data_IF_905554817702
#
_entry.id   IF_905554817702
#
_cell.length_a   1.000
_cell.length_b   1.000
_cell.length_c   1.000
_cell.angle_alpha   90.00
_cell.angle_beta   90.00
_cell.angle_gamma   90.00
#
_symmetry.space_group_name_H-M   'P 1'
#
loop_
_entity.id
_entity.type
_entity.pdbx_description
1 polymer ?
#
# COMPACT_ATOMS: atom_id res chain seq x y z
N UNK A 1 -17.70 18.43 -11.71
CA UNK A 1 -16.27 17.45 -11.78
C UNK A 1 -16.39 16.78 -12.61
N UNK A 2 -15.67 16.27 -13.47
CA UNK A 2 -15.07 15.21 -14.10
C UNK A 2 -13.21 15.11 -13.41
N UNK A 3 -13.45 13.58 -13.15
CA UNK A 3 -11.86 12.77 -12.76
C UNK A 3 -11.72 12.06 -13.73
N UNK A 4 -10.46 12.00 -13.86
CA UNK A 4 -9.85 10.75 -14.62
C UNK A 4 -8.54 10.33 -13.76
N UNK A 5 -8.86 9.01 -13.31
CA UNK A 5 -7.11 8.08 -13.04
C UNK A 5 -6.58 7.73 -13.99
N UNK A 6 -5.51 7.52 -14.01
CA UNK A 6 -4.47 7.24 -14.49
C UNK A 6 -3.75 6.00 -14.00
N UNK A 7 -3.57 5.00 -14.18
CA UNK A 7 -3.00 3.87 -13.32
C UNK A 7 -2.59 2.35 -14.27
N UNK A 8 -1.83 1.97 -13.57
CA UNK A 8 -1.37 0.39 -14.35
C UNK A 8 -2.68 -0.98 -14.34
N UNK A 9 -3.09 -0.92 -13.83
CA UNK A 9 -4.41 -2.29 -13.44
C UNK A 9 -5.53 -1.43 -13.24
N UNK A 10 -6.66 -1.46 -13.28
CA UNK A 10 -7.98 -1.52 -12.90
C UNK A 10 -8.61 -2.96 -12.26
N UNK A 11 -8.90 -3.02 -10.52
CA UNK A 11 -9.48 -4.12 -10.01
C UNK A 11 -8.83 -4.07 -9.03
N UNK A 12 -9.65 -5.10 -8.10
CA UNK A 12 -9.49 -5.58 -6.49
C UNK A 12 -9.28 -7.02 -6.62
N UNK A 13 -8.98 -7.98 -7.40
CA UNK A 13 -8.42 -9.08 -7.75
C UNK A 13 -6.86 -9.21 -8.33
N UNK A 14 -5.87 -9.77 -7.35
CA UNK A 14 -4.80 -10.09 -8.06
C UNK A 14 -3.79 -8.63 -8.40
N UNK A 15 -4.44 -7.55 -7.65
CA UNK A 15 -3.86 -6.75 -8.52
C UNK A 15 -2.83 -5.18 -7.83
N UNK A 16 -2.50 -5.82 -6.57
CA UNK A 16 -1.69 -4.85 -5.29
C UNK A 16 -2.41 -4.23 -5.12
N UNK A 17 -1.10 -3.19 -3.42
CA UNK A 17 -2.27 -2.24 -3.08
C UNK A 17 -2.48 -0.96 -3.40
N UNK A 18 -1.81 -0.68 -4.57
CA UNK A 18 -1.98 0.65 -5.26
C UNK A 18 -3.03 0.69 -6.35
N UNK A 19 -3.55 -0.44 -7.19
CA UNK A 19 -4.68 -0.72 -8.03
C UNK A 19 -5.93 -0.82 -6.91
N UNK A 20 -5.37 -1.74 -6.02
CA UNK A 20 -6.83 -1.42 -5.04
C UNK A 20 -7.38 -0.19 -4.47
N UNK A 21 -6.58 0.46 -3.98
CA UNK A 21 -6.70 2.08 -4.01
C UNK A 21 -7.18 2.84 -4.54
N UNK A 22 -6.72 2.92 -5.26
CA UNK A 22 -7.24 3.67 -6.88
C UNK A 22 -8.51 3.17 -7.16
N UNK A 23 -8.75 1.73 -7.32
CA UNK A 23 -10.48 1.18 -7.93
C UNK A 23 -11.29 1.22 -6.80
N UNK A 24 -10.93 1.21 -5.60
CA UNK A 24 -11.53 1.76 -4.67
C UNK A 24 -12.09 3.06 -4.57
N UNK A 25 -10.99 3.90 -4.48
CA UNK A 25 -11.71 5.81 -4.76
C UNK A 25 -12.42 5.83 -6.25
N UNK A 26 -12.40 5.29 -7.30
CA UNK A 26 -12.96 5.43 -9.15
C UNK A 26 -14.46 4.78 -8.10
N UNK A 27 -14.49 3.40 -7.85
CA UNK A 27 -15.71 2.99 -7.49
C UNK A 27 -16.40 4.33 -6.54
N UNK A 28 -15.87 5.03 -5.80
CA UNK A 28 -16.54 5.41 -4.48
C UNK A 28 -16.99 7.01 -4.99
N UNK A 29 -16.22 7.17 -6.30
CA UNK A 29 -16.72 8.51 -6.73
C UNK A 29 -17.87 8.65 -7.41
N UNK A 30 -17.97 7.56 -8.29
CA UNK A 30 -19.31 6.92 -9.01
C UNK A 30 -20.34 6.88 -8.09
N UNK A 31 -20.61 6.33 -6.74
CA UNK A 31 -21.50 5.98 -6.05
C UNK A 31 -21.95 6.85 -5.61
N UNK A 32 -20.91 8.32 -5.45
CA UNK A 32 -21.44 10.13 -4.80
C UNK A 32 -21.71 10.64 -6.26
N UNK A 33 -21.96 9.60 -7.47
CA UNK A 33 -22.82 10.90 -8.73
C UNK A 33 -21.23 12.03 -9.27
N UNK A 34 -20.03 11.30 -8.86
CA UNK A 34 -19.22 12.32 -9.17
C UNK A 34 -18.70 11.81 -10.46
N UNK A 35 -18.39 12.59 -11.84
CA UNK A 35 -18.70 11.89 -13.42
C UNK A 35 -16.64 11.50 -12.56
N UNK A 36 -16.66 9.79 -12.89
CA UNK A 36 -15.33 9.27 -12.63
C UNK A 36 -14.71 8.06 -14.02
N UNK A 37 -13.85 8.31 -14.82
CA UNK A 37 -13.50 7.78 -15.51
C UNK A 37 -11.77 6.77 -14.80
N UNK A 38 -11.45 6.10 -15.45
CA UNK A 38 -10.03 4.99 -15.04
C UNK A 38 -9.66 4.63 -16.01
N UNK A 39 -8.33 4.87 -16.66
CA UNK A 39 -7.48 4.76 -17.56
C UNK A 39 -6.61 4.07 -17.50
N UNK A 40 -6.49 2.42 -17.81
CA UNK A 40 -5.43 1.59 -17.33
C UNK A 40 -4.84 1.10 -18.59
N UNK A 41 -3.60 -0.04 -18.01
CA UNK A 41 -2.88 -0.64 -19.37
C UNK A 41 -3.76 -2.09 -19.26
N UNK A 42 -4.04 -2.75 -17.98
CA UNK A 42 -4.85 -3.90 -17.56
C UNK A 42 -5.80 -3.39 -16.76
N UNK A 43 -6.77 -4.13 -17.60
CA UNK A 43 -8.10 -4.07 -16.75
C UNK A 43 -8.73 -5.81 -15.96
N UNK A 44 -8.50 -5.93 -14.67
CA UNK A 44 -8.61 -7.47 -13.91
C UNK A 44 -10.28 -7.26 -13.84
N UNK A 45 -11.34 -6.47 -13.70
CA UNK A 45 -12.73 -6.92 -13.78
C UNK A 45 -13.15 -5.61 -14.00
N UNK A 46 -14.31 -6.21 -14.58
CA UNK A 46 -15.81 -4.89 -15.40
C UNK A 46 -15.98 -3.80 -14.22
N UNK A 47 -16.02 -2.84 -15.19
CA UNK A 47 -15.95 -1.29 -14.55
C UNK A 47 -16.86 -0.39 -15.25
N UNK A 48 -17.24 0.57 -14.91
CA UNK A 48 -18.02 1.66 -15.24
C UNK A 48 -17.12 2.90 -15.43
N UNK A 49 -16.95 3.42 -16.49
CA UNK A 49 -16.44 4.00 -17.32
C UNK A 49 -14.65 3.75 -17.29
N UNK A 50 -14.15 2.81 -17.23
CA UNK A 50 -13.16 2.17 -17.34
C UNK A 50 -12.36 1.90 -19.03
N UNK A 51 -11.72 2.73 -19.53
CA UNK A 51 -10.90 2.79 -20.40
C UNK A 51 -9.44 1.95 -20.82
N UNK A 52 -9.19 1.15 -21.23
CA UNK A 52 -8.04 0.24 -21.77
C UNK A 52 -7.39 0.43 -22.78
N UNK A 53 -6.00 1.35 -22.34
CA UNK A 53 -5.18 1.85 -23.54
C UNK A 53 -4.02 0.94 -23.68
N UNK A 54 -3.64 0.59 -24.82
CA UNK A 54 -2.34 -0.21 -25.02
C UNK A 54 -1.50 0.68 -25.06
N UNK A 55 -0.46 0.16 -24.50
CA UNK A 55 1.01 0.47 -24.30
C UNK A 55 1.57 0.82 -25.41
N UNK A 56 1.96 -0.39 -26.24
CA UNK A 56 2.73 -0.44 -27.08
C UNK A 56 2.19 -1.55 -27.84
N UNK A 57 1.88 -1.51 -29.49
CA UNK A 57 1.71 -2.47 -30.19
C UNK A 57 3.06 -3.75 -30.02
N UNK A 58 2.29 -5.19 -30.04
CA UNK A 58 2.84 -6.22 -29.65
C UNK A 58 4.01 -6.55 -29.90
N UNK A 59 4.81 -5.91 -31.10
CA UNK A 59 5.88 -5.85 -31.70
C UNK A 59 6.78 -4.99 -30.96
N UNK A 60 6.83 -3.41 -30.95
CA UNK A 60 7.62 -2.45 -30.29
C UNK A 60 7.69 -2.62 -28.77
N UNK A 61 6.62 -3.55 -27.97
CA UNK A 61 7.01 -4.19 -26.72
C UNK A 61 7.59 -5.35 -26.62
N UNK A 62 7.96 -6.06 -27.55
CA UNK A 62 9.22 -6.94 -27.39
C UNK A 62 10.58 -6.29 -27.70
N UNK A 63 10.54 -5.24 -28.84
CA UNK A 63 11.74 -4.82 -29.00
C UNK A 63 11.94 -3.78 -27.87
N UNK A 64 11.10 -3.37 -27.24
CA UNK A 64 11.62 -2.80 -26.06
C UNK A 64 11.61 -3.60 -24.80
N UNK A 65 11.23 -4.72 -24.75
CA UNK A 65 11.48 -5.84 -23.89
C UNK A 65 12.90 -6.50 -23.75
N UNK A 66 13.28 -6.40 -25.02
CA UNK A 66 14.31 -6.79 -25.76
C UNK A 66 15.71 -6.09 -25.40
N UNK A 67 15.13 -4.99 -26.17
CA UNK A 67 16.54 -3.75 -25.35
C UNK A 67 16.43 -3.31 -24.03
N UNK A 68 15.52 -3.53 -23.59
CA UNK A 68 15.73 -3.37 -22.00
C UNK A 68 15.93 -4.83 -21.13
N UNK A 69 15.98 -6.06 -22.02
CA UNK A 69 16.34 -6.90 -21.54
C UNK A 69 17.92 -7.45 -21.54
N UNK A 70 18.87 -6.83 -22.86
CA UNK A 70 20.07 -6.66 -23.73
C UNK A 70 20.68 -5.74 -22.63
N UNK A 71 20.22 -4.63 -22.17
CA UNK A 71 20.65 -3.78 -21.41
C UNK A 71 20.92 -4.37 -19.71
N UNK A 72 20.01 -5.24 -19.18
CA UNK A 72 19.55 -6.01 -18.39
C UNK A 72 21.31 -7.11 -18.18
N UNK A 73 21.63 -7.57 -19.03
CA UNK A 73 22.68 -8.62 -19.63
C UNK A 73 23.99 -7.78 -19.09
N UNK A 74 24.23 -6.55 -19.52
CA UNK A 74 25.46 -5.70 -19.30
C UNK A 74 25.42 -5.08 -17.85
N UNK A 75 23.69 -5.20 -17.25
CA UNK A 75 23.63 -4.88 -16.04
C UNK A 75 23.72 -6.00 -14.71
N UNK A 76 23.93 -7.00 -14.83
CA UNK A 76 24.08 -8.37 -14.09
C UNK A 76 25.42 -7.76 -13.28
N UNK A 77 26.31 -7.17 -14.06
CA UNK A 77 27.31 -6.35 -13.13
C UNK A 77 26.84 -5.13 -12.36
N UNK A 78 25.79 -4.32 -12.29
CA UNK A 78 25.35 -3.33 -11.08
C UNK A 78 24.24 -3.97 -10.45
N UNK A 79 24.31 -3.48 -9.37
CA UNK A 79 23.52 -3.33 -7.89
C UNK A 79 21.82 -3.83 -8.41
N UNK A 80 21.94 -3.97 -9.31
CA UNK A 80 20.12 -3.60 -9.77
C UNK A 80 19.65 -5.09 -10.45
N UNK A 81 18.78 -5.40 -9.52
CA UNK A 81 18.23 -7.06 -10.11
C UNK A 81 16.67 -6.90 -10.60
N UNK A 82 16.31 -5.18 -10.79
CA UNK A 82 14.70 -5.37 -11.13
C UNK A 82 14.89 -4.61 -12.19
N UNK A 83 14.13 -4.57 -13.48
CA UNK A 83 13.78 -3.11 -14.31
C UNK A 83 13.54 -2.27 -13.47
N UNK A 84 13.97 -1.31 -14.31
CA UNK A 84 14.07 0.30 -14.17
C UNK A 84 13.12 0.60 -15.41
N UNK A 85 11.82 1.55 -14.18
CA UNK A 85 10.81 2.60 -15.60
C UNK A 85 11.53 3.67 -16.02
N UNK A 86 11.60 3.41 -17.57
CA UNK A 86 12.42 4.86 -17.59
C UNK A 86 11.04 5.72 -17.98
N UNK A 87 10.40 5.47 -18.12
CA UNK A 87 8.51 6.08 -18.58
C UNK A 87 8.94 7.27 -19.90
N UNK A 88 9.27 6.44 -21.01
CA UNK A 88 9.53 7.31 -22.28
C UNK A 88 8.53 7.23 -23.06
N UNK A 89 7.43 6.05 -22.97
CA UNK A 89 6.83 5.44 -23.87
C UNK A 89 5.31 6.03 -23.62
N UNK A 90 4.79 6.76 -24.58
CA UNK A 90 3.51 7.50 -24.06
C UNK A 90 2.84 6.53 -23.90
N UNK A 91 1.06 6.42 -23.48
CA UNK A 91 0.14 5.78 -23.30
C UNK A 91 -0.59 6.39 -24.62
N UNK A 92 -0.94 5.38 -25.58
CA UNK A 92 -1.69 5.90 -27.04
C UNK A 92 -2.99 5.87 -26.52
N UNK A 93 -3.50 6.97 -27.28
CA UNK A 93 -4.57 7.23 -27.52
C UNK A 93 -5.19 7.55 -26.48
N UNK A 94 -4.19 8.33 -25.05
CA UNK A 94 -4.64 9.15 -24.29
C UNK A 94 -5.06 10.68 -23.85
N UNK A 95 -3.97 11.42 -25.13
CA UNK A 95 -4.32 12.87 -25.40
C UNK A 95 -6.30 12.75 -26.22
N UNK A 96 -6.01 12.10 -26.78
CA UNK A 96 -7.29 11.74 -27.76
C UNK A 96 -8.43 11.81 -26.44
N UNK A 97 -8.50 10.36 -25.63
CA UNK A 97 -9.80 10.27 -24.96
C UNK A 97 -9.77 11.44 -23.67
N UNK A 98 -8.80 12.28 -22.94
CA UNK A 98 -9.02 13.28 -22.09
C UNK A 98 -9.25 15.10 -23.08
N UNK A 99 -8.81 14.69 -24.49
CA UNK A 99 -9.72 15.68 -24.97
C UNK A 99 -10.91 15.40 -25.38
N UNK A 100 -11.34 14.10 -25.51
CA UNK A 100 -13.26 14.06 -25.18
C UNK A 100 -13.92 14.27 -24.12
N UNK A 101 -13.71 13.82 -22.93
CA UNK A 101 -13.72 13.43 -21.57
C UNK A 101 -13.67 15.15 -21.04
N UNK A 102 -12.38 15.89 -21.46
CA UNK A 102 -12.05 17.36 -20.25
C UNK A 102 -12.45 17.42 -19.13
N UNK A 103 -11.45 16.39 -18.61
CA UNK A 103 -11.61 16.38 -17.28
C UNK A 103 -11.20 17.53 -16.35
N UNK A 104 -11.43 17.91 -15.11
CA UNK A 104 -11.33 19.00 -14.50
C UNK A 104 -9.84 18.43 -13.47
N UNK A 105 -9.39 17.01 -13.22
CA UNK A 105 -8.91 16.31 -12.60
C UNK A 105 -8.09 15.45 -13.29
N UNK A 106 -6.89 15.32 -13.87
CA UNK A 106 -5.91 14.26 -13.43
C UNK A 106 -5.98 13.51 -12.61
N UNK A 107 -5.63 12.42 -11.99
CA UNK A 107 -5.47 11.82 -10.76
C UNK A 107 -4.15 10.71 -11.02
N UNK A 108 -3.24 10.96 -11.20
CA UNK A 108 -2.48 9.65 -11.24
C UNK A 108 -1.89 8.72 -9.91
N UNK A 109 -2.22 7.52 -10.21
CA UNK A 109 -1.87 6.55 -9.13
C UNK A 109 -0.29 6.02 -10.16
N UNK A 110 -0.22 4.17 -9.48
CA UNK A 110 1.29 4.20 -9.73
C UNK A 110 1.26 3.42 -10.70
N UNK A 111 2.81 4.30 -11.73
CA UNK A 111 2.96 4.62 -13.14
C UNK A 111 4.43 3.84 -13.04
N UNK A 112 4.64 3.04 -12.47
CA UNK A 112 6.36 2.47 -12.55
C UNK A 112 6.79 1.61 -13.20
N UNK A 113 5.40 0.71 -13.68
CA UNK A 113 5.92 -0.27 -15.22
C UNK A 113 6.10 0.64 -16.06
N UNK A 114 6.32 1.51 -16.33
CA UNK A 114 6.30 2.91 -17.81
C UNK A 114 4.88 2.79 -18.26
N UNK A 115 3.93 2.87 -17.53
CA UNK A 115 2.73 3.46 -17.52
C UNK A 115 2.54 4.63 -18.72
N UNK A 116 3.08 5.48 -18.44
CA UNK A 116 2.97 6.71 -19.08
C UNK A 116 4.21 7.14 -19.32
N UNK A 117 4.12 7.93 -20.65
CA UNK A 117 5.51 8.95 -20.83
C UNK A 117 5.55 9.90 -19.79
N UNK A 118 6.70 10.43 -19.06
CA UNK A 118 6.96 11.61 -18.20
C UNK A 118 6.54 12.80 -19.50
N UNK A 119 6.95 13.19 -20.66
CA UNK A 119 6.78 14.09 -21.27
C UNK A 119 5.32 14.38 -21.77
N UNK A 120 4.29 12.98 -21.82
CA UNK A 120 2.91 13.00 -22.09
C UNK A 120 2.62 13.74 -21.05
N UNK A 121 2.66 12.89 -19.90
CA UNK A 121 2.34 13.51 -18.25
C UNK A 121 2.48 14.82 -18.02
N UNK A 122 3.84 15.76 -18.53
CA UNK A 122 4.04 16.78 -18.46
C UNK A 122 3.34 17.64 -19.42
N UNK A 123 2.35 17.45 -20.41
CA UNK A 123 1.80 18.03 -21.05
C UNK A 123 0.07 17.70 -20.64
N UNK A 124 -0.11 17.51 -20.03
CA UNK A 124 -1.44 17.40 -19.12
C UNK A 124 -1.92 19.13 -18.74
N UNK A 125 -3.42 19.52 -19.53
CA UNK A 125 -3.63 20.87 -18.89
C UNK A 125 -4.07 21.36 -18.21
N UNK A 126 -4.66 20.32 -17.55
CA UNK A 126 -5.74 20.57 -16.42
C UNK A 126 -4.96 19.86 -14.83
N UNK A 127 -5.61 20.19 -13.76
CA UNK A 127 -5.19 19.95 -12.65
C UNK A 127 -4.71 18.31 -12.62
N UNK A 128 -3.37 18.06 -12.08
CA UNK A 128 -2.54 16.91 -11.83
C UNK A 128 -2.36 16.74 -10.00
N UNK A 129 -3.02 15.36 -10.14
CA UNK A 129 -2.87 15.01 -8.53
C UNK A 129 -2.10 13.69 -8.74
N UNK A 130 -1.64 13.37 -7.98
CA UNK A 130 -0.29 12.31 -8.46
C UNK A 130 -0.63 11.87 -6.34
N UNK A 131 -0.88 10.78 -6.29
CA UNK A 131 -1.15 9.81 -5.36
C UNK A 131 0.09 8.44 -5.11
N UNK A 132 0.84 8.94 -4.07
CA UNK A 132 2.06 8.60 -3.69
C UNK A 132 1.82 6.87 -2.74
N UNK A 133 1.57 6.22 -3.98
CA UNK A 133 1.80 4.89 -3.46
C UNK A 133 3.09 4.03 -3.02
N UNK A 134 4.09 4.81 -3.37
CA UNK A 134 5.14 4.42 -3.08
C UNK A 134 6.23 6.06 -3.08
N UNK A 135 7.23 5.59 -2.78
CA UNK A 135 8.01 7.15 -3.48
C UNK A 135 9.17 6.89 -4.72
N UNK A 136 8.34 6.25 -5.83
CA UNK A 136 9.02 6.42 -6.88
C UNK A 136 9.06 8.04 -7.86
N UNK A 137 7.87 8.50 -7.58
CA UNK A 137 7.64 9.89 -8.26
C UNK A 137 8.84 10.68 -7.20
N UNK A 138 9.32 10.60 -6.11
CA UNK A 138 9.65 11.67 -5.68
C UNK A 138 11.26 10.95 -5.42
N UNK A 139 11.63 9.58 -5.80
CA UNK A 139 12.90 9.39 -5.16
C UNK A 139 13.64 8.84 -6.69
N UNK A 140 14.94 8.79 -6.90
CA UNK A 140 15.48 8.31 -7.89
C UNK A 140 15.05 6.88 -8.77
N UNK A 141 15.01 5.33 -8.42
CA UNK A 141 14.34 4.66 -8.82
C UNK A 141 13.78 3.71 -8.11
N UNK A 142 13.94 3.71 -6.73
CA UNK A 142 13.63 2.76 -5.74
C UNK A 142 12.66 3.43 -4.99
N UNK A 143 11.28 2.28 -5.43
CA UNK A 143 9.70 2.67 -4.53
C UNK A 143 9.84 2.90 -3.26
N UNK A 144 10.93 2.42 -2.94
CA UNK A 144 11.61 2.58 -1.38
C UNK A 144 12.43 3.05 -1.31
N UNK A 145 13.40 3.84 -0.45
CA UNK A 145 14.78 4.49 -0.22
C UNK A 145 15.67 3.40 0.64
N UNK A 146 14.93 3.34 1.46
CA UNK A 146 15.39 2.00 2.44
C UNK A 146 16.22 3.33 3.40
N UNK A 147 18.04 2.65 3.45
CA UNK A 147 19.34 4.17 3.75
C UNK A 147 19.53 4.67 2.67
N UNK A 148 18.46 4.88 1.90
CA UNK A 148 19.39 5.01 0.96
C UNK A 148 18.28 6.84 0.41
N UNK A 149 19.42 7.77 1.20
CA UNK A 149 18.65 9.17 1.46
C UNK A 149 19.57 10.32 0.15
N UNK A 150 19.71 9.71 -1.18
CA UNK A 150 19.75 10.97 -2.03
C UNK A 150 18.59 11.61 -2.78
N UNK A 151 17.75 11.04 -2.05
CA UNK A 151 16.53 11.96 -2.86
C UNK A 151 16.70 12.92 -2.15
N UNK A 152 16.99 13.11 -0.50
CA UNK A 152 16.66 14.25 -0.36
C UNK A 152 18.02 15.19 -0.40
N UNK A 153 19.34 14.42 -0.66
CA UNK A 153 20.45 15.32 -0.35
C UNK A 153 21.22 15.29 -2.19
N UNK A 154 20.18 14.64 -3.70
CA UNK A 154 20.69 15.05 -4.68
C UNK A 154 21.99 13.71 -5.43
N UNK A 155 21.60 13.69 -6.49
CA UNK A 155 22.79 13.13 -7.28
C UNK A 155 23.79 13.54 -7.76
N UNK A 156 24.86 13.16 -7.46
CA UNK A 156 26.30 13.54 -8.13
C UNK A 156 26.72 12.14 -8.64
N UNK A 157 28.21 12.60 -9.54
CA UNK A 157 28.86 11.75 -10.62
C UNK A 157 29.65 10.45 -9.09
N UNK A 158 29.74 11.15 -8.42
CA UNK A 158 30.55 10.41 -7.28
C UNK A 158 29.23 9.16 -6.55
N UNK A 159 28.10 9.66 -6.42
CA UNK A 159 27.08 8.86 -5.62
C UNK A 159 26.57 7.98 -6.51
N UNK A 160 26.50 8.34 -7.79
CA UNK A 160 25.16 7.77 -9.01
C UNK A 160 25.42 7.39 -9.80
N UNK A 161 25.09 6.58 -10.91
CA UNK A 161 25.12 6.12 -12.45
C UNK A 161 24.71 7.37 -13.56
N UNK A 162 25.43 7.26 -14.63
CA UNK A 162 24.86 7.95 -15.45
C UNK A 162 23.31 8.04 -16.14
N UNK A 163 22.93 6.89 -16.00
CA UNK A 163 21.53 6.54 -15.97
C UNK A 163 20.19 7.72 -14.76
N UNK A 164 20.99 7.14 -13.37
CA UNK A 164 20.12 7.84 -12.20
C UNK A 164 20.07 9.27 -11.84
N UNK A 165 21.11 9.81 -12.41
CA UNK A 165 21.09 10.80 -13.02
C UNK A 165 20.63 11.60 -14.03
N UNK A 166 19.87 10.98 -15.26
CA UNK A 166 19.86 10.96 -16.00
C UNK A 166 17.84 11.19 -15.94
N UNK A 167 17.40 9.85 -15.19
CA UNK A 167 15.99 9.97 -14.34
C UNK A 167 16.18 11.05 -13.89
N UNK A 168 16.05 11.37 -12.65
CA UNK A 168 16.35 11.74 -11.52
C UNK A 168 16.14 13.79 -12.03
N UNK A 169 17.02 13.91 -13.24
CA UNK A 169 16.53 15.27 -13.90
C UNK A 169 15.47 14.83 -14.39
N UNK A 170 15.03 14.20 -15.41
CA UNK A 170 13.74 13.93 -15.83
C UNK A 170 12.61 14.03 -15.11
N UNK A 171 12.58 13.14 -13.93
CA UNK A 171 11.52 13.34 -13.15
C UNK A 171 11.75 15.19 -12.29
N UNK A 172 12.64 15.86 -11.58
CA UNK A 172 12.92 16.97 -11.54
C UNK A 172 12.21 17.82 -12.56
N UNK A 173 12.48 17.37 -13.86
CA UNK A 173 11.59 18.33 -14.83
C UNK A 173 10.64 18.51 -15.37
N UNK A 174 9.95 16.85 -15.32
CA UNK A 174 8.22 17.04 -15.11
C UNK A 174 7.89 17.27 -13.39
N UNK A 175 8.37 17.33 -12.40
CA UNK A 175 7.36 17.85 -11.32
C UNK A 175 7.37 19.58 -11.48
N UNK A 176 8.58 19.87 -11.65
CA UNK A 176 8.54 21.59 -11.85
C UNK A 176 7.54 22.05 -12.84
N UNK A 177 7.56 21.16 -13.82
CA UNK A 177 6.53 21.59 -15.09
C UNK A 177 5.45 21.30 -14.90
N UNK A 178 4.85 20.40 -14.34
CA UNK A 178 3.12 19.39 -14.41
C UNK A 178 3.12 20.34 -12.40
N UNK A 179 3.81 20.90 -11.80
CA UNK A 179 3.60 21.30 -10.56
C UNK A 179 2.49 20.48 -9.73
N UNK A 180 2.49 18.93 -9.39
CA UNK A 180 1.67 18.65 -9.36
C UNK A 180 0.95 18.53 -7.67
N UNK A 181 -0.43 18.12 -7.08
CA UNK A 181 -0.29 17.92 -6.00
C UNK A 181 0.01 16.77 -5.22
N UNK A 182 0.40 16.50 -4.33
CA UNK A 182 0.72 15.08 -3.61
C UNK A 182 -0.62 14.75 -2.61
N UNK A 183 -0.81 13.55 -3.10
CA UNK A 183 -1.94 12.94 -1.85
C UNK A 183 -0.44 11.71 -1.79
N UNK A 184 -0.30 12.03 -0.07
CA UNK A 184 0.44 10.82 0.40
C UNK A 184 -0.39 9.92 1.43
N UNK A 185 -0.64 8.08 1.33
CA UNK A 185 -1.22 7.47 1.85
C UNK A 185 -1.24 8.14 3.22
N UNK A 186 -0.24 8.59 3.74
CA UNK A 186 -0.03 8.68 5.56
C UNK A 186 1.54 10.27 5.55
N UNK A 187 1.22 10.62 6.95
CA UNK A 187 2.34 11.47 7.37
C UNK A 187 3.92 11.29 6.81
N UNK A 188 4.19 9.73 7.04
CA UNK A 188 5.29 9.65 6.81
C UNK A 188 5.87 9.53 5.07
N UNK A 189 4.28 9.24 3.99
CA UNK A 189 5.01 9.62 2.94
C UNK A 189 5.12 10.89 2.33
N UNK A 190 4.50 11.67 3.07
CA UNK A 190 4.22 13.56 2.45
C UNK A 190 5.23 13.48 3.18
N UNK A 191 6.04 13.45 4.33
CA UNK A 191 7.57 14.07 4.74
C UNK A 191 8.99 13.39 4.17
N UNK A 192 8.42 12.44 3.29
CA UNK A 192 9.53 11.97 2.31
C UNK A 192 9.12 12.92 0.83
N UNK A 193 8.05 13.55 0.95
CA UNK A 193 8.00 14.64 -0.12
C UNK A 193 8.18 15.38 -0.28
N UNK A 194 8.21 16.48 1.11
CA UNK A 194 8.57 17.47 1.49
C UNK A 194 10.10 17.77 1.42
N UNK A 195 10.59 16.18 2.03
CA UNK A 195 12.05 16.41 2.07
C UNK A 195 12.94 15.56 0.74
N UNK A 196 12.23 15.39 -0.33
CA UNK A 196 12.56 15.09 -1.42
C UNK A 196 12.89 16.38 -2.16
N UNK A 197 14.17 16.73 -2.66
CA UNK A 197 15.14 17.68 -4.03
C UNK A 197 13.66 17.31 -4.79
N UNK A 198 13.11 16.37 -5.18
CA UNK A 198 12.16 16.53 -6.73
C UNK A 198 11.01 17.03 -5.84
N UNK A 199 10.31 16.71 -4.75
CA UNK A 199 8.45 16.80 -3.89
C UNK A 199 8.29 18.25 -3.46
N UNK A 200 9.64 18.47 -2.92
CA UNK A 200 10.02 20.11 -1.82
C UNK A 200 9.00 20.68 -2.42
N UNK A 201 8.98 21.58 -3.50
CA UNK A 201 8.27 22.57 -4.18
C UNK A 201 6.97 22.06 -4.21
N UNK A 202 6.13 21.21 -4.00
CA UNK A 202 5.00 20.72 -3.97
C UNK A 202 4.34 20.64 -3.34
N UNK A 203 3.00 21.13 -3.14
CA UNK A 203 1.77 20.71 -1.98
C UNK A 203 1.81 19.17 -1.69
N UNK A 204 1.71 18.40 -0.69
CA UNK A 204 1.65 17.42 -0.28
C UNK A 204 0.49 17.47 1.19
N UNK A 205 -0.17 16.02 0.80
CA UNK A 205 -1.51 15.75 1.60
C UNK A 205 -1.50 14.79 2.45
N UNK A 206 -1.57 14.02 2.95
CA UNK A 206 -1.53 12.95 3.47
C UNK A 206 -2.96 12.42 4.06
N UNK A 207 -3.66 12.07 3.30
CA UNK A 207 -4.68 11.62 2.88
C UNK A 207 -4.60 9.85 2.82
N UNK A 208 -5.28 9.08 4.06
CA UNK A 208 -5.49 7.94 3.80
C UNK A 208 -6.05 7.35 2.28
N UNK A 209 -5.45 5.89 1.98
CA UNK A 209 -6.61 5.58 0.73
C UNK A 209 -7.82 4.96 1.58
N UNK A 210 -8.90 5.16 0.74
CA UNK A 210 -10.33 4.41 1.14
C UNK A 210 -10.32 2.82 1.04
N UNK A 211 -10.68 2.79 2.24
CA UNK A 211 -11.10 1.17 2.36
C UNK A 211 -12.12 0.75 2.23
N UNK A 212 -12.45 -0.72 2.16
CA UNK A 212 -13.77 -1.33 1.88
C UNK A 212 -14.55 -1.18 2.95
N UNK A 213 -16.12 -1.01 3.07
CA UNK A 213 -17.54 -0.78 3.87
C UNK A 213 -17.48 -2.48 4.43
N UNK A 214 -16.74 -3.46 3.77
CA UNK A 214 -17.11 -4.32 4.16
C UNK A 214 -16.24 -4.94 5.84
N UNK A 215 -14.73 -4.17 5.87
CA UNK A 215 -14.39 -3.73 6.97
C UNK A 215 -14.76 -3.32 7.76
N UNK A 216 -15.53 -3.62 8.58
CA UNK A 216 -15.99 -3.49 10.08
C UNK A 216 -16.34 -4.38 11.04
N UNK A 217 -16.19 -4.03 12.20
CA UNK A 217 -15.90 -5.00 13.63
C UNK A 217 -17.94 -5.40 13.33
N UNK A 218 -17.79 -7.03 13.66
CA UNK A 218 -18.98 -7.64 13.94
C UNK A 218 -19.43 -8.48 14.66
N UNK A 219 -19.41 -8.67 16.03
CA UNK A 219 -19.80 -8.85 17.17
C UNK A 219 -20.21 -10.61 16.74
N UNK A 220 -20.89 -10.87 15.82
CA UNK A 220 -21.67 -11.86 15.53
C UNK A 220 -20.73 -12.71 15.06
N UNK A 221 -19.59 -12.65 14.00
CA UNK A 221 -18.76 -13.38 13.79
C UNK A 221 -17.71 -13.92 14.68
N UNK A 222 -17.23 -13.37 15.94
CA UNK A 222 -16.76 -13.85 16.55
C UNK A 222 -17.00 -14.80 17.04
N UNK A 223 -15.90 -16.08 16.87
CA UNK A 223 -15.73 -17.34 17.45
C UNK A 223 -15.38 -17.48 18.73
N UNK A 224 -16.73 -17.99 19.45
CA UNK A 224 -16.32 -18.80 21.07
C UNK A 224 -15.39 -19.86 20.70
N UNK A 225 -14.30 -19.84 21.35
CA UNK A 225 -13.06 -20.96 20.80
C UNK A 225 -11.86 -20.77 22.43
N UNK A 226 -11.35 -21.72 22.43
CA UNK A 226 -10.15 -21.87 24.23
C UNK A 226 -8.95 -21.49 23.35
N UNK A 227 -8.87 -20.78 22.33
CA UNK A 227 -7.59 -20.78 21.47
C UNK A 227 -7.27 -19.54 21.16
N UNK A 228 -5.96 -19.01 21.21
CA UNK A 228 -5.38 -17.55 21.00
C UNK A 228 -4.95 -17.43 19.55
N UNK A 229 -5.74 -16.96 18.27
CA UNK A 229 -5.65 -16.23 17.72
C UNK A 229 -4.88 -15.23 17.36
N UNK A 230 -3.39 -15.57 16.56
CA UNK A 230 -2.83 -14.52 16.20
C UNK A 230 -3.20 -14.64 14.36
N UNK A 231 -3.54 -13.69 13.86
CA UNK A 231 -3.44 -13.58 12.87
C UNK A 231 -2.23 -12.89 11.82
N UNK A 232 -2.06 -13.43 10.89
CA UNK A 232 -0.34 -12.68 10.12
C UNK A 232 -0.99 -12.76 8.29
N UNK A 233 -0.45 -11.74 7.69
CA UNK A 233 -0.86 -11.78 6.02
C UNK A 233 -0.61 -10.96 5.64
N UNK A 234 -0.10 -11.22 4.05
CA UNK A 234 -0.31 -9.67 3.44
C UNK A 234 0.26 -10.69 1.62
N UNK A 235 0.03 -9.70 0.77
CA UNK A 235 0.10 -10.10 -0.76
C UNK A 235 1.64 -11.21 -0.85
N UNK A 236 1.87 -12.29 -1.22
CA UNK A 236 2.99 -13.56 -1.07
C UNK A 236 3.04 -13.47 0.32
N UNK A 237 2.74 -12.90 1.03
CA UNK A 237 2.56 -13.86 2.55
C UNK A 237 4.17 -13.93 3.19
N UNK A 238 4.67 -15.04 3.97
CA UNK A 238 5.77 -15.07 4.54
C UNK A 238 7.19 -15.05 2.92
N UNK A 239 7.48 -14.79 1.93
CA UNK A 239 7.97 -14.90 0.63
C UNK A 239 8.25 -13.28 0.57
N UNK A 240 7.92 -12.62 1.36
CA UNK A 240 7.80 -10.88 1.13
C UNK A 240 8.71 -10.39 2.47
N UNK A 241 9.82 -10.09 2.28
CA UNK A 241 10.64 -9.81 3.42
C UNK A 241 10.45 -8.83 3.87
N UNK A 242 9.84 -7.49 2.93
CA UNK A 242 9.26 -6.15 3.62
C UNK A 242 8.33 -6.75 5.01
N UNK A 243 7.69 -7.72 4.70
CA UNK A 243 6.49 -8.28 5.56
C UNK A 243 6.95 -8.42 7.06
N UNK A 244 8.08 -9.08 7.25
CA UNK A 244 8.69 -9.10 8.44
C UNK A 244 8.48 -10.58 9.61
N UNK A 245 8.62 -11.28 8.18
CA UNK A 245 8.08 -12.50 9.01
C UNK A 245 8.66 -13.51 10.16
N UNK A 246 9.97 -13.06 9.31
CA UNK A 246 10.84 -13.75 10.25
C UNK A 246 11.47 -13.40 11.43
N UNK A 247 10.81 -11.95 11.70
CA UNK A 247 10.94 -10.94 12.60
C UNK A 247 9.91 -11.81 13.65
N UNK A 248 8.04 -12.11 13.40
CA UNK A 248 7.70 -12.69 13.99
C UNK A 248 8.21 -13.93 14.63
N UNK A 249 8.60 -14.79 13.41
CA UNK A 249 8.90 -16.23 14.21
C UNK A 249 9.76 -16.23 15.12
N UNK A 250 10.58 -14.96 14.79
CA UNK A 250 11.74 -15.21 16.36
C UNK A 250 11.11 -14.41 17.90
N UNK A 251 9.72 -13.80 17.34
CA UNK A 251 8.62 -13.53 18.18
C UNK A 251 8.20 -14.56 18.90
N UNK A 252 7.63 -15.38 18.15
CA UNK A 252 6.83 -16.65 18.36
C UNK A 252 7.83 -17.97 19.50
N UNK A 253 8.98 -17.81 18.89
CA UNK A 253 9.98 -18.72 19.42
C UNK A 253 10.20 -18.14 21.04
N UNK A 254 9.99 -17.07 21.28
CA UNK A 254 9.94 -16.64 22.62
C UNK A 254 8.67 -16.35 23.66
N UNK A 255 7.78 -16.74 23.15
CA UNK A 255 6.15 -16.88 23.88
C UNK A 255 6.57 -18.53 24.75
N UNK A 256 5.95 -18.29 26.27
CA UNK A 256 5.99 -19.69 26.86
C UNK A 256 5.05 -20.84 26.61
N UNK A 257 5.90 -21.97 26.69
CA UNK A 257 5.20 -23.03 25.95
C UNK A 257 3.33 -22.97 26.32
N UNK A 258 2.84 -22.79 27.75
CA UNK A 258 1.60 -22.63 27.33
C UNK A 258 0.72 -21.90 26.38
N UNK A 259 1.56 -20.76 26.28
CA UNK A 259 0.60 -19.69 25.05
C UNK A 259 0.85 -20.48 24.03
N UNK A 260 1.98 -21.04 23.62
CA UNK A 260 2.19 -21.79 22.02
C UNK A 260 1.20 -22.55 22.08
N UNK A 261 0.79 -23.34 23.38
CA UNK A 261 -0.40 -24.54 22.95
C UNK A 261 -1.36 -24.27 23.41
N UNK A 262 -1.80 -22.93 23.58
CA UNK A 262 -3.37 -22.52 23.65
C UNK A 262 -3.06 -21.41 22.15
N UNK A 263 -2.44 -21.38 21.35
CA UNK A 263 -1.98 -20.46 20.66
C UNK A 263 -2.52 -21.23 18.73
N UNK A 264 -3.11 -20.42 18.04
CA UNK A 264 -3.03 -20.75 16.61
C UNK A 264 -2.32 -19.82 15.67
N UNK A 265 -1.32 -19.78 14.48
CA UNK A 265 -1.03 -18.81 13.89
C UNK A 265 -1.85 -18.66 12.50
N UNK A 266 -2.72 -17.81 12.01
CA UNK A 266 -3.50 -18.41 10.68
C UNK A 266 -2.26 -17.12 10.11
N UNK A 267 -2.36 -17.49 8.62
CA UNK A 267 -1.67 -16.78 7.54
C UNK A 267 -2.39 -16.99 6.16
N UNK A 268 -2.99 -15.46 5.64
CA UNK A 268 -3.54 -15.38 4.86
C UNK A 268 -2.61 -14.70 3.38
N UNK A 269 -2.84 -15.01 1.92
CA UNK A 269 -1.91 -14.44 1.16
C UNK A 269 -1.14 -15.67 0.83
N UNK A 270 -0.93 -16.66 1.34
CA UNK A 270 0.05 -17.30 0.67
C UNK A 270 -1.00 -19.20 0.85
N UNK A 271 -0.85 -19.79 -0.41
CA UNK A 271 -1.05 -21.42 -0.08
C UNK A 271 0.27 -22.18 0.69
N UNK A 272 0.21 -23.34 1.60
CA UNK A 272 0.87 -23.51 2.09
C UNK A 272 0.35 -25.04 3.09
N UNK A 273 1.11 -26.37 3.37
CA UNK A 273 0.57 -26.90 4.12
C UNK A 273 0.47 -26.60 5.53
N UNK A 274 -0.72 -26.87 6.28
CA UNK A 274 -0.44 -25.91 7.78
C UNK A 274 1.07 -27.33 8.63
N UNK A 275 1.19 -26.62 9.44
CA UNK A 275 2.55 -27.03 10.18
C UNK A 275 2.69 -26.03 11.66
N UNK A 276 3.70 -26.81 12.20
CA UNK A 276 4.28 -25.83 13.44
C UNK A 276 5.19 -24.26 13.24
N UNK A 277 5.09 -23.41 13.36
CA UNK A 277 5.87 -22.19 12.94
C UNK A 277 6.32 -21.64 14.61
N UNK A 278 7.78 -22.50 15.21
CA UNK A 278 8.43 -22.49 16.43
C UNK A 278 7.71 -22.64 17.48
N UNK A 279 6.88 -24.39 17.57
CA UNK A 279 5.91 -24.46 18.70
C UNK A 279 4.74 -23.97 18.36
N UNK A 280 4.04 -22.84 17.43
CA UNK A 280 2.63 -22.67 17.49
C UNK A 280 1.68 -23.20 16.56
N UNK A 281 0.81 -24.02 16.33
CA UNK A 281 0.01 -24.31 15.24
C UNK A 281 -0.22 -23.45 14.28
N UNK A 282 0.20 -23.46 13.15
CA UNK A 282 0.03 -23.01 11.95
C UNK A 282 -1.02 -23.60 10.87
N UNK A 283 -2.35 -22.44 10.58
CA UNK A 283 -3.07 -22.79 9.90
C UNK A 283 -2.75 -21.64 8.70
N UNK A 284 -3.13 -22.25 6.92
CA UNK A 284 -2.71 -21.23 5.65
C UNK A 284 -4.18 -21.44 4.99
N UNK A 285 -4.30 -19.74 5.20
CA UNK A 285 -5.44 -19.67 4.95
C UNK A 285 -5.87 -19.76 3.25
N UNK A 286 -4.83 -19.39 2.44
CA UNK A 286 -4.53 -19.19 0.92
C UNK A 286 -4.73 -17.76 1.06
N UNK A 287 -4.78 -17.25 -0.47
CA UNK A 287 -5.49 -16.40 -1.21
C UNK A 287 -6.76 -15.61 -0.98
N UNK A 288 -7.19 -15.05 0.04
CA UNK A 288 -8.36 -14.54 0.58
C UNK A 288 -8.23 -13.09 0.11
N UNK A 289 -9.05 -13.58 -1.66
CA UNK A 289 -9.38 -12.39 -2.51
C UNK A 289 -10.48 -11.24 -2.00
N UNK A 290 -11.89 -11.73 -1.65
CA UNK A 290 -13.04 -11.31 -0.99
C UNK A 290 -13.17 -10.44 0.05
N UNK A 291 -13.38 -8.92 0.10
CA UNK A 291 -13.37 -8.40 1.25
C UNK A 291 -14.02 -8.83 2.43
N UNK A 292 -14.75 -9.09 1.83
CA UNK A 292 -15.92 -9.94 3.09
C UNK A 292 -15.42 -10.78 3.79
N UNK A 293 -14.56 -11.93 2.97
CA UNK A 293 -14.18 -13.23 3.89
C UNK A 293 -12.85 -12.57 4.37
N UNK A 294 -12.07 -11.47 3.93
CA UNK A 294 -11.23 -11.11 4.94
C UNK A 294 -11.55 -10.38 5.73
N UNK A 295 -12.49 -9.74 6.14
CA UNK A 295 -13.55 -9.27 7.24
C UNK A 295 -13.80 -10.65 8.20
N UNK A 296 -14.04 -11.24 7.58
CA UNK A 296 -14.17 -12.14 8.35
C UNK A 296 -13.21 -12.97 9.44
N UNK A 297 -12.27 -13.04 8.71
CA UNK A 297 -10.99 -13.85 9.43
C UNK A 297 -10.42 -12.55 10.35
N UNK A 298 -10.55 -11.58 10.54
CA UNK A 298 -10.03 -9.95 11.16
C UNK A 298 -11.17 -10.38 12.02
N UNK A 299 -12.73 -10.54 12.44
CA UNK A 299 -13.86 -10.71 13.43
C UNK A 299 -13.33 -11.70 14.11
N UNK A 300 -12.62 -12.60 13.41
CA UNK A 300 -12.46 -13.70 14.09
C UNK A 300 -11.21 -14.18 14.82
N UNK A 301 -10.23 -13.42 14.42
CA UNK A 301 -8.58 -13.42 15.38
C UNK A 301 -8.74 -12.21 16.36
N UNK A 302 -7.55 -12.65 17.27
CA UNK A 302 -7.52 -12.11 18.77
C UNK A 302 -6.45 -11.03 18.57
N UNK A 303 -5.47 -10.97 17.65
CA UNK A 303 -4.64 -9.52 17.31
C UNK A 303 -3.84 -9.95 15.72
N UNK A 304 -3.61 -9.17 15.10
CA UNK A 304 -3.35 -8.75 13.90
C UNK A 304 -1.94 -8.80 14.29
N UNK A 305 -0.71 -9.43 14.04
CA UNK A 305 0.69 -9.65 13.81
C UNK A 305 1.03 -8.78 12.57
N UNK A 306 1.58 -7.19 12.79
CA UNK A 306 2.03 -6.53 11.81
C UNK A 306 3.57 -6.03 11.66
N UNK A 307 4.60 -7.40 11.76
CA UNK A 307 5.90 -6.72 12.05
C UNK A 307 6.44 -6.53 10.26
N UNK A 308 5.95 -5.73 9.76
CA UNK A 308 6.48 -5.15 8.44
C UNK A 308 7.56 -4.17 8.78
N UNK A 309 8.22 -4.46 7.84
CA UNK A 309 9.61 -3.10 7.74
C UNK A 309 9.45 -2.07 6.84
N UNK A 310 8.10 -2.00 5.97
CA UNK A 310 8.23 -0.71 5.21
C UNK A 310 7.30 -1.17 4.17
N UNK A 311 6.02 0.26 5.09
CA UNK A 311 5.06 0.78 4.49
C UNK A 311 5.03 2.02 4.38
N UNK A 312 4.19 2.26 3.56
CA UNK A 312 3.51 3.50 3.01
C UNK A 312 2.21 3.93 3.26
N UNK A 313 1.47 3.34 3.66
CA UNK A 313 0.06 2.64 4.83
C UNK A 313 0.19 1.77 5.57
N UNK A 314 0.28 0.56 5.13
CA UNK A 314 -0.16 -0.59 5.37
C UNK A 314 -1.67 -1.15 5.61
N UNK A 315 -2.43 -0.96 4.60
CA UNK A 315 -3.90 -1.15 4.22
C UNK A 315 -4.46 -2.49 5.15
N UNK A 316 -3.68 -3.55 5.15
CA UNK A 316 -4.41 -5.02 6.27
C UNK A 316 -4.26 -4.64 7.82
N UNK A 317 -3.32 -3.33 7.82
CA UNK A 317 -3.64 -3.15 9.14
C UNK A 317 -4.81 -2.29 9.43
N UNK A 318 -4.89 -1.49 8.62
CA UNK A 318 -6.83 -0.61 8.65
C UNK A 318 -7.47 -1.44 8.97
N UNK A 319 -7.70 -2.00 7.61
CA UNK A 319 -8.71 -3.42 7.60
C UNK A 319 -8.81 -4.06 9.09
N UNK A 320 -7.47 -4.63 9.86
CA UNK A 320 -7.65 -4.86 11.35
C UNK A 320 -8.15 -4.20 12.00
N UNK A 321 -7.93 -3.17 12.02
CA UNK A 321 -8.36 -2.18 13.27
C UNK A 321 -9.93 -1.71 13.17
N UNK A 322 -10.57 -1.24 11.78
CA UNK A 322 -12.01 -0.92 11.51
C UNK A 322 -12.51 -2.45 11.43
N UNK A 323 -11.89 -3.44 11.67
CA UNK A 323 -12.62 -5.15 12.56
C UNK A 323 -12.73 -5.45 13.87
N UNK A 324 -11.96 -3.96 14.08
CA UNK A 324 -12.12 -4.11 16.00
C UNK A 324 -10.50 -5.06 16.42
N UNK A 325 -10.01 -5.71 15.55
CA UNK A 325 -8.78 -6.12 16.04
C UNK A 325 -7.41 -5.20 16.81
N UNK A 326 -7.22 -5.55 17.56
CA UNK A 326 -5.74 -4.79 18.13
C UNK A 326 -4.70 -5.15 17.01
N UNK A 327 -3.31 -4.27 16.87
CA UNK A 327 -2.50 -4.63 15.82
C UNK A 327 -1.00 -4.40 16.48
N UNK A 328 -0.23 -5.38 16.69
CA UNK A 328 0.88 -4.75 16.81
C UNK A 328 2.19 -5.06 15.54
N UNK A 329 2.92 -3.48 15.85
CA UNK A 329 3.77 -3.04 14.37
C UNK A 329 5.18 -3.10 15.61
N UNK A 330 5.98 -2.70 14.15
CA UNK A 330 6.82 -2.01 14.48
C UNK A 330 7.00 -0.10 14.41
N UNK A 331 7.26 0.22 14.82
CA UNK A 331 7.67 2.03 14.62
C UNK A 331 8.64 1.89 13.41
N UNK A 332 8.43 2.08 12.33
CA UNK A 332 9.17 1.84 11.09
C UNK A 332 8.08 2.40 10.03
N UNK A 333 8.47 3.33 8.95
CA UNK A 333 7.69 4.03 8.24
C UNK A 333 6.27 4.74 8.59
N UNK A 334 5.15 4.22 7.70
CA UNK A 334 3.99 4.02 8.44
C UNK A 334 3.19 3.18 8.86
N UNK A 335 4.48 1.96 9.01
CA UNK A 335 3.89 1.05 10.02
C UNK A 335 2.82 1.43 11.43
N UNK A 336 3.37 2.25 12.40
CA UNK A 336 3.03 2.86 13.12
C UNK A 336 2.13 3.54 13.55
N UNK A 337 1.77 4.74 12.14
CA UNK A 337 0.70 5.16 11.83
C UNK A 337 -0.64 5.07 11.99
N UNK A 338 -1.35 5.24 12.47
CA UNK A 338 -3.08 5.55 13.59
C UNK A 338 -3.01 4.02 14.53
N UNK A 339 -1.61 3.85 15.31
CA UNK A 339 -1.95 2.57 16.30
C UNK A 339 -1.62 3.34 17.48
N UNK A 340 -2.51 3.69 18.37
CA UNK A 340 -2.52 4.08 19.58
C UNK A 340 -2.49 3.03 20.60
N UNK A 341 -0.65 2.96 21.53
CA UNK A 341 -0.32 2.24 22.33
C UNK A 341 -1.51 1.81 23.43
N UNK A 342 -1.75 0.97 23.74
CA UNK A 342 -2.79 0.18 24.82
C UNK A 342 -4.12 0.56 24.70
N UNK A 343 -4.56 1.13 23.65
CA UNK A 343 -6.30 1.16 22.55
C UNK A 343 -6.52 0.54 21.43
N UNK A 344 -5.61 0.42 20.71
CA UNK A 344 -5.72 0.40 19.33
C UNK A 344 -5.14 -1.10 18.94
N UNK A 345 -3.71 -1.09 19.79
CA UNK A 345 -3.11 -2.08 19.59
C UNK A 345 -1.58 -1.27 20.65
N UNK A 346 0.02 -1.95 20.26
CA UNK A 346 1.02 -1.86 20.60
C UNK A 346 2.06 -1.44 19.22
N UNK A 347 2.82 -0.12 19.98
CA UNK A 347 3.79 0.02 18.73
C UNK A 347 5.12 -0.54 19.44
N UNK A 348 5.88 -1.30 18.94
CA UNK A 348 7.43 -1.18 19.37
C UNK A 348 8.28 -0.64 18.64
N UNK A 349 9.47 -0.84 19.29
CA UNK A 349 10.75 0.00 18.84
C UNK A 349 11.15 -1.23 17.26
N UNK A 350 11.48 -0.16 15.80
CA UNK A 350 11.82 -1.09 14.85
C UNK A 350 13.25 -1.94 15.10
N UNK A 351 12.86 -3.51 15.22
CA UNK A 351 13.17 -4.77 15.21
C UNK A 351 13.28 -5.21 16.74
N UNK A 352 12.88 -4.09 17.72
CA UNK A 352 12.74 -4.93 18.56
C UNK A 352 11.75 -6.40 18.99
N UNK A 353 12.06 -7.31 18.65
CA UNK A 353 11.54 -8.58 18.45
C UNK A 353 10.71 -9.08 20.02
N UNK A 354 11.85 -9.08 21.23
CA UNK A 354 11.33 -9.06 22.38
C UNK A 354 10.15 -8.07 23.04
N UNK A 355 10.41 -7.18 22.84
CA UNK A 355 9.12 -6.36 22.63
C UNK A 355 7.77 -6.33 21.89
N UNK A 356 7.92 -7.07 20.76
CA UNK A 356 6.78 -7.70 19.92
C UNK A 356 6.28 -8.84 20.30
N UNK A 357 7.36 -9.83 20.92
CA UNK A 357 6.72 -11.03 21.72
C UNK A 357 6.25 -10.64 22.97
N UNK A 358 6.38 -10.03 23.59
CA UNK A 358 5.77 -8.87 25.23
C UNK A 358 4.15 -8.78 24.49
N UNK A 359 4.49 -8.28 23.56
CA UNK A 359 3.02 -7.39 23.01
C UNK A 359 2.01 -8.77 22.65
N UNK A 360 2.27 -9.67 22.50
CA UNK A 360 1.68 -10.95 21.77
C UNK A 360 0.93 -11.38 23.12
N UNK A 361 2.05 -11.46 24.35
CA UNK A 361 1.96 -12.02 25.69
C UNK A 361 0.76 -11.69 26.22
N UNK A 362 0.99 -10.16 26.19
CA UNK A 362 -0.50 -8.93 26.48
C UNK A 362 -0.98 -9.11 26.19
N UNK A 363 -1.75 -9.26 24.67
CA UNK A 363 -2.68 -9.11 23.97
C UNK A 363 -3.34 -10.75 24.10
N UNK A 364 -2.84 -11.92 24.63
CA UNK A 364 -3.22 -13.50 25.30
C UNK A 364 -3.79 -12.85 26.65
N UNK A 365 -2.86 -12.26 27.49
CA UNK A 365 -3.57 -12.02 28.70
C UNK A 365 -4.91 -11.52 28.57
N UNK A 366 -5.02 -10.22 28.31
CA UNK A 366 -6.29 -9.67 27.90
C UNK A 366 -7.22 -10.40 27.27
N UNK A 367 -6.77 -11.65 26.39
CA UNK A 367 -8.23 -12.41 26.31
C UNK A 367 -8.14 -13.58 26.84
N UNK A 368 -7.82 -13.88 27.54
CA UNK A 368 -8.39 -14.67 28.67
C UNK A 368 -8.11 -14.23 30.29
N UNK A 369 -7.86 -12.98 30.38
CA UNK A 369 -8.69 -12.32 32.03
C UNK A 369 -10.18 -12.08 31.45
N UNK A 370 -10.60 -12.23 32.53
CA UNK A 370 -12.35 -11.34 33.02
C UNK A 370 -12.86 -10.38 32.40
N UNK A 371 -11.96 -9.76 31.36
CA UNK A 371 -12.36 -8.62 30.65
C UNK A 371 -13.53 -8.67 29.39
N UNK A 372 -14.84 -7.99 29.00
CA UNK A 372 -14.90 -8.19 28.14
C UNK A 372 -14.65 -7.74 26.85
N UNK A 373 -14.19 -8.37 25.64
CA UNK A 373 -13.09 -8.05 24.80
C UNK A 373 -14.05 -7.31 23.74
N UNK A 374 -15.22 -7.39 23.69
CA UNK A 374 -16.31 -6.90 22.83
C UNK A 374 -15.79 -5.28 22.84
N UNK A 375 -16.18 -4.80 24.21
CA UNK A 375 -16.19 -3.29 24.63
C UNK A 375 -14.70 -2.64 23.74
N UNK A 376 -13.34 -3.47 24.06
CA UNK A 376 -12.40 -3.10 23.63
C UNK A 376 -12.47 -2.71 21.96
N UNK A 377 -12.85 -3.89 21.49
CA UNK A 377 -12.72 -3.92 20.25
C UNK A 377 -13.96 -2.73 19.53
N UNK A 378 -14.94 -2.82 19.95
CA UNK A 378 -15.73 -1.79 19.73
C UNK A 378 -15.18 -0.37 19.95
N UNK A 379 -14.25 0.19 20.62
CA UNK A 379 -13.24 1.21 21.11
C UNK A 379 -12.18 1.36 19.71
N UNK A 380 -11.74 -0.18 19.25
CA UNK A 380 -10.66 0.12 18.37
C UNK A 380 -11.70 0.45 17.11
N UNK A 381 -12.70 -0.18 16.65
CA UNK A 381 -12.84 -0.14 15.52
C UNK A 381 -13.84 1.55 15.09
N UNK A 382 -14.28 2.14 16.43
CA UNK A 382 -14.46 3.37 16.48
C UNK A 382 -13.66 4.39 16.31
N UNK A 383 -12.39 4.10 17.02
CA UNK A 383 -11.20 4.65 16.61
C UNK A 383 -10.60 4.75 15.16
N UNK A 384 -10.60 3.95 15.05
CA UNK A 384 -10.75 3.82 13.39
C UNK A 384 -11.22 4.01 12.78
N UNK A 385 -12.46 3.94 12.79
CA UNK A 385 -13.50 4.73 11.90
C UNK A 385 -13.14 6.09 11.61
N UNK A 386 -12.91 6.99 12.69
CA UNK A 386 -12.69 8.16 13.09
C UNK A 386 -12.06 8.64 12.36
N UNK A 387 -10.94 7.95 11.94
CA UNK A 387 -9.30 8.20 10.93
C UNK A 387 -9.43 7.84 10.16
N UNK A 388 -10.07 6.68 9.51
CA UNK A 388 -10.59 6.18 8.54
C UNK A 388 -11.40 5.69 7.35
N UNK A 389 -12.88 6.75 8.40
CA UNK A 389 -13.50 6.40 7.64
C UNK A 389 -13.76 6.95 6.04
N UNK A 390 -14.52 6.32 5.41
CA UNK A 390 -14.53 6.36 3.72
C UNK A 390 -15.11 8.06 3.47
N UNK A 391 -16.31 8.56 4.18
CA UNK A 391 -16.82 9.65 3.97
C UNK A 391 -15.74 10.69 4.25
N UNK A 392 -15.00 10.61 5.40
CA UNK A 392 -13.95 11.72 5.76
C UNK A 392 -12.53 11.44 4.84
N UNK A 393 -12.21 10.72 4.20
CA UNK A 393 -11.04 10.25 3.25
C UNK A 393 -11.27 10.93 1.81
N UNK A 394 -12.78 10.96 1.40
CA UNK A 394 -13.41 11.39 0.18
C UNK A 394 -13.50 12.93 0.49
N UNK A 395 -14.34 13.67 1.44
CA UNK A 395 -14.11 15.14 1.36
C UNK A 395 -13.00 15.29 1.31
N UNK A 396 -12.05 15.14 2.11
CA UNK A 396 -10.63 15.65 2.10
C UNK A 396 -10.20 15.57 0.64
N UNK A 397 -10.03 14.15 -0.18
CA UNK A 397 -9.76 14.09 -1.67
C UNK A 397 -10.45 15.46 -2.20
N UNK A 398 -11.78 15.48 -2.26
CA UNK A 398 -12.65 16.31 -3.00
C UNK A 398 -11.73 17.80 -2.72
N UNK A 399 -11.74 18.06 -1.43
CA UNK A 399 -11.27 19.41 -1.16
C UNK A 399 -10.03 19.50 -2.19
N UNK A 400 -8.75 18.76 -1.92
CA UNK A 400 -7.68 18.50 -3.28
C UNK A 400 -8.48 18.59 -4.13
N UNK A 401 -8.92 18.38 -5.11
CA UNK A 401 -9.45 18.55 -6.20
C UNK A 401 -9.87 19.80 -6.61
N UNK A 402 -10.62 20.37 -5.51
CA UNK A 402 -11.01 22.08 -6.08
C UNK A 402 -10.00 22.96 -5.31
N UNK A 403 -9.33 22.74 -4.32
CA UNK A 403 -7.95 23.93 -4.24
C UNK A 403 -7.39 23.89 -5.32
#
# INVERSE_FOLDING_TARGET
>A
MTVVHIGYKYGQNNTGGAAIAATRLHKTLLARGIESHYVCVWQCEDGKNVHVLPRIGSVARQLYFFATRGLRGFWKFTRWRKSIPLNIIPMFGLEKLLNKIRPDVVHVHWINADVIGFNQLANIKCKVVVNLHDLFMINIIEPYPGIDQRYIHGVTSENSSFLERWLFKRKLRLVHKLNPVFIGPSKWVCDCARKSIIGNSCRAYAIPNIIDCAFRYKPEMRLQHDKFIILFGAYAGRRNPSKGFVDLEKALSMLPEKIKDKSELWIFGEEANDCRTRGVKTKFLGNVSSPSNLATLYNQADVFAFPSVQETQGMTKIEAMLCGLPVIAFDRTACAEGIENGVTGWVVNAGDVKAFAVGLIKQYDEVFSSCPSDEMRWKIAKRAKTMFGEYEILNRILEVYRA
#
